data_IF_370922878669
#
_entry.id   IF_370922878669
#
_cell.length_a   1.000
_cell.length_b   1.000
_cell.length_c   1.000
_cell.angle_alpha   90.00
_cell.angle_beta   90.00
_cell.angle_gamma   90.00
#
_symmetry.space_group_name_H-M   'P 1'
#
loop_
_entity.id
_entity.type
_entity.pdbx_description
1 polymer ?
#
# COMPACT_ATOMS: atom_id res chain seq x y z
N UNK A 1 -0.74 -18.16 -0.02
CA UNK A 1 0.52 -17.30 -0.32
C UNK A 1 -0.02 -15.49 -0.03
N UNK A 2 -0.84 -15.15 -0.74
CA UNK A 2 -1.30 -14.09 -0.97
C UNK A 2 -1.79 -13.29 0.50
N UNK A 3 -2.89 -14.16 1.03
CA UNK A 3 -3.63 -13.31 2.39
C UNK A 3 -2.43 -13.69 3.33
N UNK A 4 -1.89 -14.29 3.36
CA UNK A 4 -0.82 -14.47 4.74
C UNK A 4 0.60 -13.78 4.49
N UNK A 5 0.89 -13.70 3.01
CA UNK A 5 2.48 -13.42 3.10
C UNK A 5 2.21 -11.65 2.65
N UNK A 6 1.84 -11.52 1.01
CA UNK A 6 1.59 -10.27 0.98
C UNK A 6 0.59 -9.08 1.12
N UNK A 7 -0.48 -9.87 1.33
CA UNK A 7 -1.35 -8.94 2.51
C UNK A 7 -1.24 -9.00 4.12
N UNK A 8 0.11 -9.60 4.36
CA UNK A 8 -0.13 -9.69 5.87
C UNK A 8 -0.19 -7.92 6.14
N UNK A 9 -1.39 -7.68 7.48
CA UNK A 9 -1.30 -6.33 8.16
C UNK A 9 -0.14 -6.09 8.62
N UNK A 10 0.96 -6.61 9.31
CA UNK A 10 2.12 -5.91 9.92
C UNK A 10 3.16 -5.74 8.90
N UNK A 11 3.08 -6.28 7.13
CA UNK A 11 4.06 -6.47 6.33
C UNK A 11 3.40 -4.79 5.89
N UNK A 12 2.07 -4.84 5.23
CA UNK A 12 1.52 -3.79 4.85
C UNK A 12 1.97 -2.04 5.51
N UNK A 13 1.23 -2.40 6.82
CA UNK A 13 1.69 -1.20 7.90
C UNK A 13 2.78 -0.35 7.59
N UNK A 14 3.79 -1.38 7.41
CA UNK A 14 5.42 -0.70 7.56
C UNK A 14 5.19 -0.32 5.88
N UNK A 15 4.89 -0.74 4.70
CA UNK A 15 4.89 -0.27 3.66
C UNK A 15 3.61 1.51 3.75
N UNK A 16 2.86 1.23 4.51
CA UNK A 16 2.40 2.81 4.99
C UNK A 16 3.31 3.50 5.07
N UNK A 17 4.00 3.19 6.60
CA UNK A 17 5.23 4.34 6.97
C UNK A 17 5.86 4.65 5.95
N UNK A 18 6.24 3.83 5.19
CA UNK A 18 7.32 3.87 4.30
C UNK A 18 6.54 5.10 2.96
N UNK A 19 5.65 4.71 2.22
CA UNK A 19 4.85 5.87 1.66
C UNK A 19 4.59 7.11 2.25
N UNK A 20 4.03 7.32 3.38
CA UNK A 20 4.12 8.86 3.88
C UNK A 20 5.78 9.05 4.23
N UNK A 21 6.57 8.38 4.69
CA UNK A 21 8.26 8.73 4.74
C UNK A 21 8.57 9.45 3.70
N UNK A 22 8.47 8.56 2.61
CA UNK A 22 8.77 8.65 1.43
C UNK A 22 7.84 10.02 0.43
N UNK A 23 6.96 10.27 1.30
CA UNK A 23 6.03 11.70 0.67
C UNK A 23 6.60 13.04 1.32
N UNK A 24 6.84 12.54 2.85
CA UNK A 24 7.87 13.74 3.61
C UNK A 24 8.89 14.09 3.31
N UNK A 25 9.69 13.25 2.47
CA UNK A 25 11.05 12.85 1.87
C UNK A 25 10.77 14.15 0.86
N UNK A 26 10.17 13.49 0.09
CA UNK A 26 9.81 14.66 -0.92
C UNK A 26 9.27 16.16 -1.05
N UNK A 27 8.55 15.90 -0.19
CA UNK A 27 7.95 17.61 0.10
C UNK A 27 9.25 18.32 0.91
N UNK A 28 10.10 17.64 1.37
CA UNK A 28 11.34 18.35 2.16
C UNK A 28 12.58 18.57 1.12
N UNK A 29 12.25 17.50 -0.52
CA UNK A 29 13.44 18.05 -1.34
C UNK A 29 12.51 18.94 -2.33
N UNK A 30 11.60 19.15 -2.64
CA UNK A 30 10.93 19.84 -3.65
C UNK A 30 10.76 21.67 -3.16
N UNK A 31 9.90 21.62 -1.79
CA UNK A 31 9.27 23.20 -1.43
C UNK A 31 10.41 23.69 -0.88
N UNK A 32 11.52 24.06 -1.80
CA UNK A 32 12.81 25.41 -1.44
C UNK A 32 13.66 24.79 0.30
N UNK A 33 13.26 23.00 0.40
CA UNK A 33 13.68 22.42 1.38
C UNK A 33 15.14 21.80 0.55
N UNK A 34 15.77 20.84 1.21
CA UNK A 34 17.03 19.84 1.14
C UNK A 34 16.60 18.71 2.30
N UNK A 35 16.99 17.40 1.74
CA UNK A 35 16.98 16.24 2.63
C UNK A 35 17.89 16.80 3.82
N UNK A 36 17.86 16.20 4.85
CA UNK A 36 19.12 16.38 5.87
C UNK A 36 20.00 16.12 4.91
N UNK A 37 21.58 17.06 5.60
CA UNK A 37 22.81 16.85 5.36
C UNK A 37 23.06 15.27 5.71
N UNK A 38 23.72 14.84 4.89
CA UNK A 38 24.71 13.74 4.40
C UNK A 38 23.90 12.83 3.97
N UNK A 39 22.35 12.91 3.66
CA UNK A 39 21.83 12.04 2.53
C UNK A 39 22.26 11.45 1.24
N UNK A 40 22.34 10.34 0.87
CA UNK A 40 23.43 10.11 0.09
C UNK A 40 22.95 10.70 -1.32
N UNK A 41 24.20 10.81 -1.73
CA UNK A 41 23.74 12.24 -3.36
C UNK A 41 22.71 11.71 -4.13
N UNK A 42 22.55 9.92 -4.31
CA UNK A 42 21.79 9.29 -5.63
C UNK A 42 20.19 9.35 -4.50
N UNK A 43 20.16 9.89 -3.46
CA UNK A 43 18.68 9.74 -3.01
C UNK A 43 18.50 11.49 -2.69
N UNK A 44 19.29 12.21 -2.36
CA UNK A 44 18.86 13.31 -2.80
C UNK A 44 18.59 14.01 -4.85
N UNK A 45 19.39 12.88 -5.40
CA UNK A 45 18.84 13.34 -6.93
C UNK A 45 17.58 12.56 -6.79
N UNK A 46 16.87 11.51 -6.46
CA UNK A 46 15.79 10.67 -6.79
C UNK A 46 14.78 11.71 -6.52
N UNK A 47 14.75 12.33 -4.99
CA UNK A 47 13.74 13.15 -4.22
C UNK A 47 13.56 14.42 -5.51
N UNK A 48 14.66 15.08 -5.38
CA UNK A 48 14.74 16.35 -6.15
C UNK A 48 14.51 16.19 -7.77
N UNK A 49 14.40 14.76 -8.21
CA UNK A 49 13.96 14.78 -9.65
C UNK A 49 12.79 14.23 -9.89
N UNK A 50 11.89 13.95 -8.70
CA UNK A 50 10.41 13.64 -8.87
C UNK A 50 10.66 11.74 -8.81
N UNK A 51 11.65 11.72 -8.80
CA UNK A 51 12.14 10.09 -9.29
C UNK A 51 12.56 9.85 -10.50
N UNK A 52 13.27 10.95 -11.31
CA UNK A 52 13.18 10.92 -12.56
C UNK A 52 14.84 10.64 -12.60
N UNK A 53 15.33 9.32 -12.66
CA UNK A 53 16.43 8.90 -12.55
C UNK A 53 16.93 8.87 -14.25
N UNK A 54 18.31 8.93 -14.41
CA UNK A 54 18.79 8.18 -15.73
C UNK A 54 19.72 6.63 -15.44
N UNK A 55 19.36 5.76 -16.51
CA UNK A 55 19.71 4.53 -16.76
C UNK A 55 20.55 4.28 -15.70
N UNK A 56 22.06 5.05 -15.24
CA UNK A 56 23.46 4.69 -14.76
C UNK A 56 22.57 4.73 -13.06
N UNK A 57 22.26 6.00 -13.06
CA UNK A 57 22.02 6.39 -11.50
C UNK A 57 20.88 4.96 -10.70
N UNK A 58 20.06 4.60 -12.11
CA UNK A 58 18.72 3.72 -11.58
C UNK A 58 19.40 2.45 -11.17
N UNK A 59 20.25 1.53 -12.06
CA UNK A 59 21.23 0.64 -11.55
C UNK A 59 21.37 1.04 -10.35
N UNK A 60 22.33 1.80 -10.19
CA UNK A 60 22.87 2.23 -8.53
C UNK A 60 21.85 2.10 -7.55
N UNK A 61 20.81 2.66 -7.97
CA UNK A 61 19.51 2.53 -6.98
C UNK A 61 19.21 1.27 -6.21
N UNK A 62 19.56 1.10 -5.04
CA UNK A 62 19.34 -0.08 -4.26
C UNK A 62 18.88 -0.02 -2.54
N UNK A 63 19.13 -0.76 -2.09
CA UNK A 63 18.38 -1.04 -0.71
C UNK A 63 19.51 -0.27 0.28
N UNK A 64 20.74 -0.44 -0.43
CA UNK A 64 21.68 0.02 0.80
C UNK A 64 21.55 1.23 0.96
N UNK A 65 21.75 2.02 -0.47
CA UNK A 65 21.65 3.84 -0.57
C UNK A 65 20.39 3.84 0.22
N UNK A 66 19.32 3.63 0.08
CA UNK A 66 18.11 3.81 1.31
C UNK A 66 18.47 3.50 2.58
N UNK A 67 18.84 2.54 2.95
CA UNK A 67 19.06 2.32 3.73
C UNK A 67 19.97 3.28 4.98
N UNK A 68 20.85 3.53 4.55
CA UNK A 68 21.78 4.59 4.44
C UNK A 68 21.39 6.46 5.07
N UNK A 69 20.30 6.13 4.34
CA UNK A 69 19.76 7.76 4.05
C UNK A 69 18.27 7.54 5.22
N UNK A 70 17.56 6.30 5.66
CA UNK A 70 16.83 6.10 6.52
C UNK A 70 17.76 6.28 8.02
N UNK A 71 18.84 5.84 8.10
CA UNK A 71 19.57 6.08 9.05
C UNK A 71 20.48 7.94 9.39
N UNK A 72 20.86 8.46 8.44
CA UNK A 72 21.01 9.91 8.66
C UNK A 72 19.48 10.35 8.70
N UNK A 73 18.49 10.17 8.15
CA UNK A 73 16.71 10.61 8.60
C UNK A 73 16.72 10.58 10.31
N UNK A 74 16.93 9.39 10.72
CA UNK A 74 16.63 8.95 11.72
C UNK A 74 17.50 9.62 13.21
N UNK A 75 18.53 10.15 12.80
CA UNK A 75 19.19 10.89 13.56
C UNK A 75 18.74 12.92 13.61
N UNK A 76 18.60 13.44 12.13
CA UNK A 76 18.38 14.58 11.96
C UNK A 76 17.67 15.49 13.38
N UNK A 77 18.39 16.49 13.69
CA UNK A 77 17.99 17.52 14.82
C UNK A 77 17.40 18.44 14.66
N UNK A 78 16.97 18.96 13.06
CA UNK A 78 16.58 20.30 12.91
C UNK A 78 14.72 19.82 13.03
N UNK A 79 14.02 20.44 13.56
CA UNK A 79 12.52 20.30 13.35
C UNK A 79 11.76 20.08 12.30
N UNK A 80 12.51 20.82 11.19
CA UNK A 80 12.20 20.64 9.98
C UNK A 80 12.07 18.91 9.42
N UNK A 81 12.95 18.17 10.07
CA UNK A 81 12.66 17.01 9.14
C UNK A 81 12.12 15.95 10.92
N UNK A 82 11.18 16.34 11.61
CA UNK A 82 10.58 15.91 12.53
C UNK A 82 10.00 14.81 11.83
N UNK A 83 9.01 14.94 11.45
CA UNK A 83 8.43 13.70 10.33
C UNK A 83 9.05 12.59 9.95
N UNK A 84 9.99 13.07 8.84
CA UNK A 84 11.35 12.03 8.20
C UNK A 84 11.84 11.35 9.14
N UNK A 85 12.64 12.15 10.70
CA UNK A 85 12.52 11.12 11.61
C UNK A 85 12.07 10.28 12.68
N UNK A 86 10.48 10.76 12.93
CA UNK A 86 9.84 10.34 13.24
C UNK A 86 9.83 8.54 12.45
N UNK A 87 9.37 8.56 11.28
CA UNK A 87 8.65 7.88 10.72
C UNK A 87 10.27 6.80 10.25
N UNK A 88 11.72 7.62 10.27
CA UNK A 88 12.91 6.53 9.67
C UNK A 88 13.18 5.45 11.19
N UNK A 89 13.04 6.14 12.52
CA UNK A 89 13.07 5.86 13.48
C UNK A 89 11.88 4.54 13.77
N UNK A 90 10.92 4.89 13.26
CA UNK A 90 9.58 3.68 13.48
C UNK A 90 9.96 2.95 12.67
N UNK A 91 10.63 3.00 11.21
CA UNK A 91 11.08 1.60 10.15
C UNK A 91 11.90 0.91 10.88
N UNK A 92 13.34 1.76 11.24
CA UNK A 92 14.60 1.16 11.38
C UNK A 92 14.20 0.21 12.81
N UNK A 93 13.28 0.52 13.71
CA UNK A 93 13.60 -0.19 15.01
C UNK A 93 12.26 -0.90 15.12
N UNK A 94 11.70 -1.37 13.84
CA UNK A 94 10.30 -1.89 13.90
C UNK A 94 9.30 -1.75 14.32
N UNK A 95 8.95 -0.29 14.89
CA UNK A 95 8.17 0.11 15.75
C UNK A 95 6.70 0.33 14.90
N UNK A 96 5.81 -0.37 15.92
CA UNK A 96 4.27 -0.30 15.35
C UNK A 96 4.07 1.09 15.03
N UNK A 97 4.05 2.04 14.80
CA UNK A 97 3.67 3.54 14.79
C UNK A 97 2.22 3.41 14.25
N UNK A 98 1.70 3.14 13.68
CA UNK A 98 0.63 2.47 12.73
C UNK A 98 -0.48 1.36 13.49
N UNK A 99 -1.07 1.85 13.73
CA UNK A 99 -2.35 0.58 14.25
C UNK A 99 -3.27 0.90 12.79
N UNK A 100 -3.95 -0.47 12.43
CA UNK A 100 -4.39 -0.81 11.29
C UNK A 100 -6.27 -1.22 11.56
N UNK A 101 -7.49 -0.86 10.89
CA UNK A 101 -8.50 -1.60 11.08
C UNK A 101 -9.27 -1.56 9.99
N UNK A 102 -9.82 -3.04 9.99
CA UNK A 102 -10.03 -3.50 9.03
C UNK A 102 -11.39 -3.40 8.53
N UNK A 103 -11.41 -2.76 7.29
CA UNK A 103 -12.84 -1.93 6.79
C UNK A 103 -13.52 -3.25 5.90
N UNK A 104 -15.20 -2.87 5.81
CA UNK A 104 -15.92 -3.76 5.14
C UNK A 104 -16.15 -3.84 3.75
N UNK A 105 -15.08 -3.03 3.03
CA UNK A 105 -15.41 -2.58 1.91
C UNK A 105 -16.89 -2.15 1.37
N UNK A 106 -17.98 -1.89 2.23
CA UNK A 106 -19.12 -1.25 0.96
C UNK A 106 -18.31 0.23 0.73
N UNK A 107 -19.35 -0.06 -0.69
CA UNK A 107 -18.88 1.31 -1.36
C UNK A 107 -19.08 2.81 -0.37
N UNK A 108 -20.18 2.85 0.18
CA UNK A 108 -20.45 3.98 0.82
C UNK A 108 -19.73 4.54 2.04
N UNK A 109 -19.73 3.10 2.79
CA UNK A 109 -18.10 4.10 3.59
C UNK A 109 -16.94 4.10 3.11
N UNK A 110 -16.70 3.39 1.99
CA UNK A 110 -15.36 4.06 1.47
C UNK A 110 -15.45 5.25 1.39
N UNK A 111 -16.68 5.34 0.48
CA UNK A 111 -16.79 7.04 0.26
C UNK A 111 -16.96 7.66 1.39
N UNK A 112 -17.60 7.89 2.48
CA UNK A 112 -17.74 8.57 3.69
C UNK A 112 -16.23 8.69 4.64
N UNK A 113 -15.35 7.49 3.80
CA UNK A 113 -14.50 7.54 4.94
C UNK A 113 -13.23 8.48 3.87
N UNK A 114 -13.37 8.25 2.64
CA UNK A 114 -12.28 9.47 1.54
C UNK A 114 -12.61 10.76 2.12
N UNK A 115 -13.65 11.09 2.22
CA UNK A 115 -14.51 12.80 2.38
C UNK A 115 -13.72 12.59 4.13
N UNK A 116 -13.66 12.07 4.72
CA UNK A 116 -13.14 12.17 6.50
C UNK A 116 -12.31 12.16 6.41
N UNK A 117 -11.47 11.50 6.01
CA UNK A 117 -9.68 11.89 6.18
C UNK A 117 -9.00 12.71 5.44
N UNK A 118 -9.67 13.43 4.21
CA UNK A 118 -9.20 14.83 4.29
C UNK A 118 -9.14 15.87 5.16
N UNK A 119 -10.21 15.59 6.37
CA UNK A 119 -10.34 16.75 7.50
C UNK A 119 -9.60 16.43 8.36
N UNK A 120 -8.48 15.29 8.77
CA UNK A 120 -7.88 14.98 9.30
C UNK A 120 -6.47 16.04 9.71
N UNK A 121 -6.14 16.01 10.66
CA UNK A 121 -4.90 17.17 10.97
C UNK A 121 -3.52 16.52 10.02
N UNK A 122 -2.32 16.60 9.77
CA UNK A 122 -1.15 16.23 9.21
C UNK A 122 -0.79 16.02 10.13
N UNK A 123 0.76 15.62 9.75
CA UNK A 123 2.01 15.34 10.81
C UNK A 123 2.76 16.92 10.95
N UNK A 124 3.62 17.15 11.49
CA UNK A 124 4.64 18.17 11.98
C UNK A 124 5.04 18.88 10.81
N UNK A 125 5.06 18.02 9.79
CA UNK A 125 5.21 19.28 8.63
C UNK A 125 4.29 19.46 7.70
N UNK A 126 3.02 19.51 8.34
CA UNK A 126 1.86 20.20 7.40
C UNK A 126 1.09 19.41 6.11
N UNK A 127 2.13 18.30 5.89
CA UNK A 127 1.25 17.77 4.61
C UNK A 127 1.46 16.49 4.89
N UNK A 128 2.29 15.70 5.75
CA UNK A 128 2.10 14.12 5.71
C UNK A 128 1.18 13.70 6.40
N UNK A 129 0.43 12.58 5.90
CA UNK A 129 -0.73 12.22 6.28
C UNK A 129 -0.30 11.26 7.55
N UNK A 130 -1.36 11.82 8.82
CA UNK A 130 -0.80 10.95 10.16
C UNK A 130 -1.68 9.57 9.73
N UNK A 131 -2.89 9.02 8.34
CA UNK A 131 -3.20 7.64 8.09
C UNK A 131 -2.70 7.19 7.06
N UNK A 132 -2.89 6.12 6.15
CA UNK A 132 -3.10 5.70 4.59
C UNK A 132 -4.39 4.59 4.86
N UNK A 133 -4.42 4.67 3.50
CA UNK A 133 -5.51 3.47 2.73
C UNK A 133 -4.75 2.25 2.19
N UNK A 134 -4.69 1.23 2.51
CA UNK A 134 -4.43 -0.15 1.99
C UNK A 134 -5.54 -0.55 1.65
N UNK A 135 -5.66 -0.89 0.30
CA UNK A 135 -6.42 -1.53 -0.51
C UNK A 135 -5.77 -2.53 -1.36
N UNK A 136 -6.47 -3.20 -2.64
CA UNK A 136 -6.03 -4.22 -2.79
C UNK A 136 -5.23 -3.79 -4.34
N UNK A 137 -6.18 -2.80 -4.40
CA UNK A 137 -5.51 -1.93 -5.79
C UNK A 137 -4.11 -1.17 -5.36
N UNK A 138 -3.29 -1.08 -4.27
CA UNK A 138 -1.69 -0.66 -3.92
C UNK A 138 -1.10 -2.00 -3.95
N UNK A 139 -1.49 -3.10 -4.00
CA UNK A 139 -0.53 -3.90 -4.35
C UNK A 139 -0.28 -4.42 -5.97
N UNK A 140 1.13 -5.12 -6.13
CA UNK A 140 1.46 -5.35 -7.31
C UNK A 140 0.12 -6.84 -8.18
N UNK A 141 -0.26 -7.54 -7.22
CA UNK A 141 -1.36 -8.60 -7.27
C UNK A 141 -2.69 -8.18 -7.88
N UNK A 142 -2.70 -6.81 -8.26
CA UNK A 142 -4.21 -6.23 -8.91
C UNK A 142 -4.28 -7.15 -10.17
N UNK A 143 -5.37 -7.63 -10.46
CA UNK A 143 -5.69 -8.47 -11.57
C UNK A 143 -5.47 -9.45 -11.25
N UNK A 144 -4.22 -9.85 -10.88
CA UNK A 144 -3.56 -11.43 -10.74
C UNK A 144 -4.50 -12.19 -9.89
N UNK A 145 -5.24 -11.66 -9.00
CA UNK A 145 -6.03 -12.89 -8.04
C UNK A 145 -7.16 -13.58 -9.44
N UNK A 146 -6.88 -14.83 -8.67
CA UNK A 146 -8.15 -15.59 -9.27
C UNK A 146 -9.24 -15.39 -9.27
N UNK A 147 -10.09 -14.97 -10.34
CA UNK A 147 -11.62 -14.55 -10.55
C UNK A 147 -12.10 -15.49 -11.30
N UNK A 148 -13.15 -16.06 -11.02
CA UNK A 148 -13.94 -17.28 -11.57
C UNK A 148 -15.06 -16.40 -12.54
N UNK A 149 -14.69 -17.11 -13.86
CA UNK A 149 -15.55 -16.52 -14.73
C UNK A 149 -15.60 -15.19 -15.40
N UNK A 150 -14.25 -14.56 -15.06
CA UNK A 150 -14.16 -13.40 -16.25
C UNK A 150 -13.76 -13.65 -17.66
N UNK A 151 -13.44 -15.06 -18.03
CA UNK A 151 -13.15 -15.22 -19.33
C UNK A 151 -14.66 -15.20 -19.96
N UNK A 152 -15.74 -15.64 -19.71
CA UNK A 152 -16.81 -15.94 -19.96
C UNK A 152 -18.07 -15.06 -20.09
N UNK A 153 -17.64 -13.83 -19.63
CA UNK A 153 -18.87 -12.73 -19.54
C UNK A 153 -18.61 -11.55 -20.70
N UNK A 154 -17.59 -11.37 -21.42
CA UNK A 154 -17.50 -10.05 -22.23
C UNK A 154 -17.27 -10.67 -23.62
N UNK A 155 -17.98 -10.21 -24.41
CA UNK A 155 -18.32 -10.24 -25.92
C UNK A 155 -17.22 -10.61 -27.02
N UNK A 156 -16.53 -11.00 -26.77
CA UNK A 156 -15.06 -11.70 -27.25
C UNK A 156 -13.89 -13.00 -26.68
N UNK A 157 -15.06 -14.02 -26.86
CA UNK A 157 -14.65 -14.76 -25.59
C UNK A 157 -13.98 -15.88 -25.59
N UNK A 158 -13.45 -15.67 -26.91
CA UNK A 158 -12.02 -16.29 -27.22
C UNK A 158 -10.49 -15.59 -26.68
N UNK A 159 -10.54 -14.39 -26.72
CA UNK A 159 -9.16 -13.80 -26.37
C UNK A 159 -8.84 -13.48 -25.01
N UNK A 160 -9.93 -13.66 -24.05
CA UNK A 160 -10.40 -12.88 -22.90
C UNK A 160 -9.94 -14.20 -22.30
N UNK A 161 -10.29 -15.54 -22.72
CA UNK A 161 -10.39 -16.52 -22.11
C UNK A 161 -9.27 -16.88 -22.00
N UNK A 162 -7.94 -16.99 -23.38
CA UNK A 162 -7.06 -17.45 -23.29
C UNK A 162 -6.20 -16.57 -22.22
N UNK A 163 -6.23 -15.38 -22.47
CA UNK A 163 -5.10 -14.26 -21.35
C UNK A 163 -5.24 -14.72 -19.67
N UNK A 164 -6.82 -14.82 -19.23
CA UNK A 164 -7.08 -14.80 -17.79
C UNK A 164 -7.42 -16.18 -17.58
N UNK A 165 -7.22 -17.44 -17.99
CA UNK A 165 -7.93 -18.68 -17.87
C UNK A 165 -6.40 -19.74 -17.64
N UNK A 166 -6.61 -20.15 -17.16
CA UNK A 166 -5.92 -21.43 -17.12
C UNK A 166 -6.77 -22.55 -18.11
N UNK A 167 -6.60 -23.21 -18.90
CA UNK A 167 -6.93 -24.12 -20.00
C UNK A 167 -6.82 -25.79 -19.63
N UNK A 168 -7.71 -26.30 -19.29
CA UNK A 168 -7.66 -27.59 -19.39
C UNK A 168 -7.83 -28.40 -21.17
N UNK A 169 -6.93 -29.19 -21.14
CA UNK A 169 -6.87 -29.89 -22.24
C UNK A 169 -7.83 -31.03 -22.89
N UNK A 170 -8.73 -31.15 -23.49
CA UNK A 170 -9.34 -32.03 -23.46
C UNK A 170 -8.76 -33.53 -23.94
N UNK A 171 -8.65 -34.97 -23.33
CA UNK A 171 -8.06 -36.11 -23.45
C UNK A 171 -9.38 -36.73 -25.04
N UNK A 172 -10.37 -36.51 -25.42
CA UNK A 172 -11.15 -36.64 -26.43
C UNK A 172 -11.00 -36.21 -27.54
N UNK A 173 -10.65 -34.85 -27.25
CA UNK A 173 -10.43 -33.83 -28.82
C UNK A 173 -9.32 -33.10 -28.50
N UNK A 174 -7.95 -33.16 -28.93
CA UNK A 174 -6.85 -32.16 -29.16
C UNK A 174 -7.14 -30.90 -29.35
N UNK A 175 -7.98 -30.44 -29.92
CA UNK A 175 -8.87 -28.79 -30.42
C UNK A 175 -9.63 -28.63 -29.00
N UNK A 176 -9.75 -29.39 -28.40
CA UNK A 176 -10.34 -28.49 -27.36
C UNK A 176 -10.26 -28.65 -25.95
N UNK A 177 -10.18 -27.24 -25.18
CA UNK A 177 -9.43 -26.69 -23.92
C UNK A 177 -10.81 -25.96 -23.01
N UNK A 178 -10.76 -26.14 -22.01
CA UNK A 178 -11.80 -25.29 -21.44
C UNK A 178 -11.06 -25.06 -19.63
N UNK A 179 -11.58 -23.94 -19.72
CA UNK A 179 -11.44 -23.58 -18.43
C UNK A 179 -11.03 -24.14 -17.05
N UNK A 180 -10.33 -23.84 -16.26
CA UNK A 180 -10.06 -24.81 -14.98
C UNK A 180 -11.56 -25.25 -14.07
N UNK A 181 -12.21 -23.87 -13.80
CA UNK A 181 -13.34 -23.58 -12.87
C UNK A 181 -14.25 -24.52 -13.70
N UNK A 182 -14.80 -24.22 -15.55
CA UNK A 182 -15.54 -26.02 -15.13
C UNK A 182 -15.57 -26.70 -14.93
N UNK A 183 -14.48 -27.76 -14.80
CA UNK A 183 -14.22 -29.16 -13.95
C UNK A 183 -13.87 -29.04 -12.54
N UNK A 184 -13.49 -28.33 -12.31
CA UNK A 184 -12.91 -28.24 -10.72
C UNK A 184 -14.13 -27.21 -10.00
N UNK A 185 -14.92 -27.68 -9.01
CA UNK A 185 -15.60 -27.02 -7.81
C UNK A 185 -14.89 -26.53 -7.22
N UNK A 186 -13.42 -27.03 -6.94
CA UNK A 186 -12.46 -26.10 -5.91
C UNK A 186 -12.10 -24.90 -6.35
N UNK A 187 -11.90 -24.79 -7.78
CA UNK A 187 -11.26 -23.72 -7.77
C UNK A 187 -12.72 -22.73 -8.41
N UNK A 188 -13.61 -23.34 -8.74
CA UNK A 188 -14.93 -22.18 -8.68
C UNK A 188 -15.29 -21.97 -7.88
N UNK A 189 -14.50 -22.71 -6.31
CA UNK A 189 -15.17 -21.53 -4.81
C UNK A 189 -14.17 -20.96 -4.48
N UNK A 190 -12.96 -20.83 -5.02
CA UNK A 190 -11.49 -19.56 -4.70
C UNK A 190 -11.55 -18.75 -5.22
N UNK A 191 -12.85 -17.78 -5.68
CA UNK A 191 -12.77 -16.60 -6.02
C UNK A 191 -12.30 -15.89 -4.77
N UNK A 192 -11.03 -15.29 -5.43
CA UNK A 192 -10.14 -14.50 -4.57
C UNK A 192 -10.89 -13.00 -4.03
N UNK A 193 -11.90 -12.75 -4.68
CA UNK A 193 -12.90 -11.30 -4.49
C UNK A 193 -13.31 -11.62 -3.25
N UNK A 194 -13.42 -12.46 -2.56
CA UNK A 194 -14.14 -12.88 -1.03
C UNK A 194 -13.39 -12.69 -0.19
N UNK A 195 -11.96 -12.72 -0.58
CA UNK A 195 -10.80 -12.39 0.70
C UNK A 195 -10.36 -11.10 0.83
N UNK A 196 -10.69 -10.05 -0.57
CA UNK A 196 -10.33 -8.86 -0.50
C UNK A 196 -10.34 -8.05 0.98
N UNK A 197 -9.56 -7.32 1.53
CA UNK A 197 -10.17 -6.85 3.00
C UNK A 197 -8.74 -5.19 2.62
N UNK A 198 -9.65 -4.41 2.51
CA UNK A 198 -9.07 -2.64 2.74
C UNK A 198 -9.21 -2.25 4.08
N UNK A 199 -8.00 -1.58 4.30
CA UNK A 199 -7.29 -0.94 6.10
C UNK A 199 -7.26 0.13 6.04
N UNK A 200 -7.65 0.93 7.16
CA UNK A 200 -7.38 1.91 7.31
C UNK A 200 -6.00 1.84 8.53
N UNK A 201 -4.79 2.21 8.31
CA UNK A 201 -3.82 2.33 8.91
C UNK A 201 -3.70 3.92 9.58
N UNK A 202 -3.31 4.28 10.36
CA UNK A 202 -3.38 5.69 11.65
C UNK A 202 -2.17 5.30 12.44
N UNK A 203 -1.30 6.63 12.91
CA UNK A 203 -0.44 6.66 13.60
C UNK A 203 -1.11 6.52 14.75
N UNK A 204 -0.97 5.87 16.06
CA UNK A 204 -1.46 5.36 17.37
C UNK A 204 -1.32 6.28 18.48
N UNK A 205 -0.47 7.60 18.23
CA UNK A 205 0.27 8.83 18.82
C UNK A 205 -1.02 9.48 18.47
N UNK A 206 -2.07 9.35 16.97
CA UNK A 206 -3.07 10.71 17.08
C UNK A 206 -4.15 9.53 17.23
N UNK A 207 -4.43 8.74 17.78
CA UNK A 207 -5.75 8.12 17.97
C UNK A 207 -6.73 8.85 17.87
N UNK A 208 -6.72 9.97 19.07
CA UNK A 208 -8.14 10.63 19.89
C UNK A 208 -8.20 11.59 18.46
N UNK A 209 -7.52 12.34 17.54
CA UNK A 209 -8.07 12.85 16.36
C UNK A 209 -8.53 11.80 15.39
N UNK A 210 -8.13 10.87 15.46
CA UNK A 210 -8.79 9.78 14.50
C UNK A 210 -10.42 9.27 14.86
N UNK A 211 -10.29 8.71 16.11
CA UNK A 211 -11.56 8.66 16.71
C UNK A 211 -12.52 9.49 16.71
N UNK A 212 -12.09 10.59 17.04
CA UNK A 212 -13.16 11.73 17.06
C UNK A 212 -13.53 12.42 15.61
N UNK A 213 -13.07 12.02 14.24
CA UNK A 213 -12.94 12.60 13.21
C UNK A 213 -14.13 11.26 12.68
N UNK A 214 -13.31 10.00 12.44
CA UNK A 214 -13.89 8.76 12.02
C UNK A 214 -14.75 7.53 12.81
N UNK A 215 -15.28 7.99 14.18
CA UNK A 215 -15.77 6.91 15.07
C UNK A 215 -17.38 7.10 15.09
N UNK A 216 -18.03 7.94 14.23
CA UNK A 216 -19.21 8.16 13.26
C UNK A 216 -19.34 6.92 11.89
N UNK A 217 -18.23 7.02 11.32
CA UNK A 217 -18.09 6.38 10.19
C UNK A 217 -17.56 4.87 10.10
N UNK A 218 -16.37 4.80 11.08
CA UNK A 218 -15.96 3.40 11.39
C UNK A 218 -16.43 3.60 13.09
N UNK A 219 -17.32 2.72 13.16
CA UNK A 219 -17.94 2.40 14.89
C UNK A 219 -16.43 1.05 15.31
N UNK A 220 -16.12 0.60 14.64
CA UNK A 220 -15.10 -0.32 15.13
C UNK A 220 -13.84 0.37 16.19
N UNK A 221 -13.58 1.71 15.75
CA UNK A 221 -12.38 2.60 16.32
C UNK A 221 -12.80 2.47 18.14
N UNK A 222 -14.26 3.03 17.90
CA UNK A 222 -14.90 2.75 19.20
C UNK A 222 -14.33 2.38 20.24
N UNK A 223 -13.46 0.34 20.06
CA UNK A 223 -13.43 -1.02 21.01
C UNK A 223 -11.73 -0.37 20.61
N UNK A 224 -11.71 -0.16 19.87
CA UNK A 224 -10.27 -0.68 19.85
C UNK A 224 -8.90 -0.39 20.90
N UNK A 225 -8.19 -1.36 21.37
CA UNK A 225 -7.31 -1.36 22.57
C UNK A 225 -5.96 -1.11 21.92
N UNK A 226 -4.99 -0.75 22.39
CA UNK A 226 -3.32 -0.68 22.35
C UNK A 226 -2.80 -2.17 22.36
#
# INVERSE_FOLDING_TARGET
>A
MYQQVYNHRATRGFEVVLRNLFKAAANCATDGGKLPDDTPPLIVRYFSSGGNLNAADFLQFDESQMTAALHVWAIAQDPRYATIQMLSRSFLNRQRLYAAVDLDGRPETMLKLGKAVTSLPKEADGCTDIYGLDTIEDTPYKGMLYQVGKGAADSDADEDIMNNSILLADSSSIDRASPVESVSHMLKSLDAEKFQTSRLYFNRNRRDDITKELGTVLPSLKGFKN
#
